data_IF_532825008038
#
_entry.id   IF_532825008038
#
_cell.length_a   1.000
_cell.length_b   1.000
_cell.length_c   1.000
_cell.angle_alpha   90.00
_cell.angle_beta   90.00
_cell.angle_gamma   90.00
#
_symmetry.space_group_name_H-M   'P 1'
#
loop_
_entity.id
_entity.type
_entity.pdbx_description
1 polymer ?
#
# COMPACT_ATOMS: atom_id res chain seq x y z
N UNK A 1 -76.35 -5.85 24.12
CA UNK A 1 -77.19 -6.20 23.43
C UNK A 1 -75.99 -6.54 22.07
N UNK A 2 -76.68 -7.87 21.85
CA UNK A 2 -75.24 -8.48 20.76
C UNK A 2 -75.10 -7.90 19.50
N UNK A 3 -73.85 -8.26 18.73
CA UNK A 3 -73.82 -8.75 17.82
C UNK A 3 -72.40 -8.97 17.16
N UNK A 4 -71.13 -9.56 16.99
CA UNK A 4 -71.42 -11.06 16.25
C UNK A 4 -70.68 -10.71 15.12
N UNK A 5 -69.81 -11.65 14.90
CA UNK A 5 -68.77 -11.66 13.28
C UNK A 5 -66.83 -11.99 13.46
N UNK A 6 -66.45 -12.82 13.92
CA UNK A 6 -65.92 -13.78 13.24
C UNK A 6 -65.58 -13.83 12.06
N UNK A 7 -64.27 -13.88 11.80
CA UNK A 7 -63.40 -14.27 10.78
C UNK A 7 -62.42 -15.03 11.47
N UNK A 8 -61.94 -16.33 11.67
CA UNK A 8 -60.56 -16.91 11.94
C UNK A 8 -60.26 -17.44 10.18
N UNK A 9 -58.93 -17.15 10.00
CA UNK A 9 -58.01 -18.39 9.20
C UNK A 9 -56.68 -17.91 9.29
N UNK A 10 -55.78 -18.90 9.90
CA UNK A 10 -54.68 -19.61 9.25
C UNK A 10 -53.65 -19.01 9.65
N UNK A 11 -52.87 -19.37 10.67
CA UNK A 11 -51.23 -20.16 10.59
C UNK A 11 -50.44 -19.28 10.31
N UNK A 12 -49.67 -18.93 10.43
CA UNK A 12 -47.84 -19.04 10.32
C UNK A 12 -46.66 -19.05 11.39
N UNK A 13 -46.42 -19.92 12.05
CA UNK A 13 -45.17 -20.20 12.45
C UNK A 13 -43.93 -19.63 12.18
N UNK A 14 -43.21 -19.03 12.05
CA UNK A 14 -41.98 -18.58 11.74
C UNK A 14 -41.12 -19.22 13.02
N UNK A 15 -40.12 -20.34 12.82
CA UNK A 15 -39.47 -20.43 13.65
C UNK A 15 -38.04 -19.56 13.59
N UNK A 16 -37.25 -19.10 14.18
CA UNK A 16 -36.64 -18.17 14.29
C UNK A 16 -35.16 -19.29 14.69
N UNK A 17 -35.02 -19.25 13.55
CA UNK A 17 -33.20 -20.28 13.45
C UNK A 17 -32.24 -19.50 13.85
N UNK A 18 -31.62 -19.32 14.71
CA UNK A 18 -30.79 -18.30 14.80
C UNK A 18 -29.35 -18.97 13.87
N UNK A 19 -28.91 -18.32 12.69
CA UNK A 19 -28.19 -18.64 12.23
C UNK A 19 -26.32 -18.14 13.30
N UNK A 20 -26.17 -19.32 13.83
CA UNK A 20 -24.89 -18.63 14.38
C UNK A 20 -23.77 -18.18 13.36
N UNK A 21 -23.29 -16.56 13.61
CA UNK A 21 -22.66 -15.58 12.48
C UNK A 21 -21.35 -16.62 13.08
N UNK A 22 -20.56 -16.79 11.68
CA UNK A 22 -19.59 -17.09 12.02
C UNK A 22 -18.77 -16.00 11.81
N UNK A 23 -17.60 -15.51 12.34
CA UNK A 23 -16.42 -14.22 12.25
C UNK A 23 -16.23 -14.23 11.31
N UNK A 24 -16.03 -13.40 10.43
CA UNK A 24 -15.54 -13.20 9.18
C UNK A 24 -14.19 -13.37 8.80
N UNK A 25 -13.38 -14.08 8.24
CA UNK A 25 -12.40 -15.12 8.16
C UNK A 25 -11.15 -13.78 8.43
N UNK A 26 -10.97 -13.54 9.37
CA UNK A 26 -9.36 -12.85 9.96
C UNK A 26 -8.65 -12.56 8.85
N UNK A 27 -8.90 -11.41 8.07
CA UNK A 27 -7.91 -11.19 6.99
C UNK A 27 -6.47 -11.04 7.64
N UNK A 28 -5.34 -11.27 6.83
CA UNK A 28 -3.92 -10.83 7.19
C UNK A 28 -3.83 -10.25 8.75
N UNK A 29 -3.31 -10.76 9.58
CA UNK A 29 -3.45 -10.69 11.29
C UNK A 29 -2.28 -9.21 10.81
N UNK A 30 -2.61 -8.29 11.77
CA UNK A 30 -1.70 -7.12 12.15
C UNK A 30 -0.41 -7.08 11.49
N UNK A 31 0.24 -6.06 11.12
CA UNK A 31 1.46 -6.76 11.47
C UNK A 31 2.29 -6.50 12.80
N UNK A 32 2.73 -7.85 13.19
CA UNK A 32 4.00 -8.11 14.27
C UNK A 32 5.04 -6.98 14.25
N UNK A 33 4.80 -6.88 15.16
CA UNK A 33 6.30 -5.64 15.37
C UNK A 33 7.54 -6.45 15.31
N UNK A 34 8.29 -6.01 14.64
CA UNK A 34 9.70 -6.77 14.05
C UNK A 34 9.65 -7.33 12.91
N UNK A 35 8.53 -7.16 11.87
CA UNK A 35 8.50 -7.33 10.63
C UNK A 35 9.07 -6.29 9.82
N UNK A 36 9.55 -6.42 8.84
CA UNK A 36 9.79 -5.77 7.39
C UNK A 36 8.51 -4.87 6.95
N UNK A 37 8.25 -4.25 6.87
CA UNK A 37 6.95 -3.48 5.88
C UNK A 37 7.31 -3.34 4.70
N UNK A 38 6.60 -4.03 3.57
CA UNK A 38 7.01 -4.21 2.17
C UNK A 38 5.69 -3.66 1.39
N UNK A 39 6.14 -2.66 0.61
CA UNK A 39 5.01 -1.92 0.16
C UNK A 39 5.08 -1.79 -1.19
N UNK A 40 4.39 -1.78 -2.31
CA UNK A 40 4.38 -1.12 -3.50
C UNK A 40 3.28 -0.20 -3.79
N UNK A 41 4.76 0.60 -4.07
CA UNK A 41 3.75 2.10 -4.88
C UNK A 41 3.62 2.09 -6.06
N UNK A 42 2.72 2.50 -6.35
CA UNK A 42 1.86 2.35 -8.17
C UNK A 42 1.27 3.88 -8.11
N UNK A 43 2.51 4.53 -9.16
CA UNK A 43 2.30 6.36 -9.47
C UNK A 43 1.54 6.18 -10.69
N UNK A 44 1.17 7.67 -11.07
CA UNK A 44 0.79 7.89 -12.63
C UNK A 44 1.29 9.26 -12.66
N UNK A 45 2.01 9.46 -13.21
CA UNK A 45 2.83 10.88 -13.55
C UNK A 45 2.36 11.91 -14.50
N UNK A 46 1.96 12.67 -14.94
CA UNK A 46 1.64 13.95 -15.93
C UNK A 46 2.97 13.76 -16.72
N UNK A 47 2.84 12.98 -18.21
CA UNK A 47 3.97 12.72 -19.00
C UNK A 47 4.66 13.69 -19.14
N UNK A 48 4.11 15.25 -19.09
CA UNK A 48 4.95 16.41 -19.60
C UNK A 48 5.60 16.94 -18.22
N UNK A 49 5.49 16.17 -17.00
CA UNK A 49 6.18 16.69 -15.93
C UNK A 49 7.21 15.41 -15.51
N UNK A 50 7.72 14.33 -16.09
CA UNK A 50 7.66 13.08 -15.99
C UNK A 50 9.25 13.70 -15.99
N UNK A 51 10.66 14.55 -16.44
CA UNK A 51 11.87 14.02 -16.54
C UNK A 51 12.10 15.14 -15.34
N UNK A 52 11.10 15.64 -14.89
CA UNK A 52 11.01 16.41 -13.29
C UNK A 52 11.05 15.15 -12.53
N UNK A 53 9.83 14.86 -12.39
CA UNK A 53 9.59 13.79 -11.26
C UNK A 53 10.47 12.87 -11.24
N UNK A 54 10.74 12.38 -12.26
CA UNK A 54 12.21 11.45 -11.99
C UNK A 54 13.42 11.79 -11.45
N UNK A 55 13.31 13.34 -11.39
CA UNK A 55 15.05 13.77 -10.79
C UNK A 55 14.93 13.84 -9.40
N UNK A 56 13.56 14.24 -9.27
CA UNK A 56 13.30 14.20 -7.50
C UNK A 56 13.04 13.30 -7.02
N UNK A 57 12.75 11.87 -7.31
CA UNK A 57 12.47 10.60 -7.30
C UNK A 57 13.88 10.12 -6.71
N UNK A 58 14.99 9.97 -8.10
CA UNK A 58 16.39 10.07 -7.97
C UNK A 58 16.75 10.17 -6.58
N UNK A 59 16.90 11.44 -6.46
CA UNK A 59 17.64 12.31 -5.35
C UNK A 59 17.25 11.56 -4.12
N UNK A 60 15.77 12.04 -3.84
CA UNK A 60 14.88 11.20 -2.86
C UNK A 60 15.53 9.89 -2.31
N UNK A 61 15.41 9.21 -3.39
CA UNK A 61 15.76 7.56 -3.39
C UNK A 61 17.65 7.36 -2.69
N UNK A 62 18.11 7.69 -3.83
CA UNK A 62 19.72 8.41 -3.12
C UNK A 62 19.86 8.54 -2.26
N UNK A 63 19.20 10.02 -1.32
CA UNK A 63 19.35 10.31 -0.20
C UNK A 63 18.85 9.29 0.95
N UNK A 64 18.24 8.84 0.37
CA UNK A 64 17.14 7.92 1.58
C UNK A 64 18.12 6.35 2.25
N UNK A 65 18.55 5.79 0.45
CA UNK A 65 19.31 5.17 0.65
C UNK A 65 21.04 5.13 1.82
N UNK A 66 21.12 6.47 1.32
CA UNK A 66 22.39 6.90 2.10
C UNK A 66 22.44 6.80 3.84
N UNK A 67 21.17 7.91 4.32
CA UNK A 67 21.33 8.39 5.00
C UNK A 67 20.29 7.69 6.16
N UNK A 68 19.59 6.76 6.04
CA UNK A 68 18.45 5.64 6.58
C UNK A 68 18.51 4.31 6.63
N UNK A 69 19.57 3.97 7.79
CA UNK A 69 19.85 2.49 7.48
C UNK A 69 18.22 1.57 7.66
N UNK A 70 17.37 2.25 7.83
CA UNK A 70 15.90 1.60 8.08
C UNK A 70 15.30 1.52 6.79
N UNK A 71 15.42 2.08 5.37
CA UNK A 71 14.98 1.98 4.35
C UNK A 71 16.19 1.06 3.62
N UNK A 72 15.54 -0.03 4.00
CA UNK A 72 16.04 -1.18 2.88
C UNK A 72 16.39 -1.39 1.71
N UNK A 73 15.34 -1.09 0.59
CA UNK A 73 15.44 -0.84 -0.77
C UNK A 73 14.09 0.09 -0.99
N UNK A 74 14.33 0.75 -1.91
CA UNK A 74 13.65 2.13 -2.81
C UNK A 74 13.89 1.34 -4.15
N UNK A 75 13.12 0.32 -4.84
CA UNK A 75 13.56 0.24 -6.19
C UNK A 75 12.25 0.78 -7.12
N UNK A 76 12.54 1.52 -7.83
CA UNK A 76 11.75 2.43 -9.12
C UNK A 76 11.84 2.02 -10.18
N UNK A 77 11.13 1.36 -10.79
CA UNK A 77 10.75 1.05 -11.93
C UNK A 77 10.16 2.30 -12.96
N UNK A 78 9.82 2.18 -14.18
CA UNK A 78 8.77 3.11 -15.01
C UNK A 78 8.34 1.77 -15.85
N UNK A 79 7.09 1.77 -16.44
CA UNK A 79 6.23 0.41 -17.55
C UNK A 79 7.00 1.25 -18.41
N UNK A 80 8.05 -0.02 -19.15
CA UNK A 80 8.40 0.42 -21.17
C UNK A 80 7.58 1.17 -21.82
N UNK A 81 6.11 0.34 -21.85
CA UNK A 81 4.60 1.23 -22.73
C UNK A 81 4.15 2.38 -22.43
N UNK A 82 4.66 2.29 -21.18
CA UNK A 82 4.12 3.98 -20.50
C UNK A 82 4.64 4.62 -19.15
N UNK A 83 5.43 4.83 -20.16
CA UNK A 83 6.99 5.67 -18.87
C UNK A 83 6.32 6.79 -17.55
N UNK A 84 5.47 6.79 -17.69
CA UNK A 84 4.44 8.02 -16.85
C UNK A 84 4.02 6.78 -15.36
N UNK A 85 3.94 5.56 -15.92
CA UNK A 85 3.71 4.84 -14.75
C UNK A 85 4.72 3.97 -14.06
N UNK A 86 5.21 4.76 -13.14
CA UNK A 86 6.29 4.25 -11.87
C UNK A 86 5.48 3.20 -10.89
N UNK A 87 6.21 2.19 -10.49
CA UNK A 87 6.45 0.96 -9.48
C UNK A 87 7.46 1.00 -8.54
N UNK A 88 7.03 1.62 -7.38
CA UNK A 88 8.62 1.35 -6.48
C UNK A 88 8.12 0.36 -5.18
N UNK A 89 8.78 -0.77 -5.46
CA UNK A 89 9.22 -1.84 -4.55
C UNK A 89 9.86 -0.81 -3.20
N UNK A 90 9.13 -1.09 -2.00
CA UNK A 90 9.67 -0.37 -1.20
C UNK A 90 9.80 -1.68 0.15
N UNK A 91 11.17 -1.50 0.99
CA UNK A 91 11.46 -2.50 1.77
C UNK A 91 11.91 -1.67 2.78
N UNK A 92 11.16 -2.13 4.28
CA UNK A 92 11.85 -0.91 5.21
C UNK A 92 12.07 -1.66 6.45
N UNK A 93 13.17 -1.86 7.38
CA UNK A 93 13.21 -2.52 8.59
C UNK A 93 11.88 -2.84 9.27
N UNK A 94 11.13 -1.78 9.51
CA UNK A 94 10.20 -2.44 10.19
C UNK A 94 8.98 -0.75 9.89
N UNK A 95 7.73 -0.85 10.59
CA UNK A 95 6.93 0.84 10.51
C UNK A 95 7.18 1.83 10.49
N UNK A 96 8.24 1.84 12.22
CA UNK A 96 9.06 2.82 12.35
C UNK A 96 9.61 3.46 11.42
N UNK A 97 10.82 2.85 10.85
CA UNK A 97 11.67 3.29 9.77
C UNK A 97 10.34 3.77 8.66
N UNK A 98 9.23 3.16 8.31
CA UNK A 98 8.69 4.03 7.10
C UNK A 98 8.41 5.39 7.90
N UNK A 99 7.48 5.20 9.20
CA UNK A 99 6.97 6.71 9.50
C UNK A 99 8.17 7.69 9.63
N UNK A 100 9.34 7.20 10.00
CA UNK A 100 10.60 8.24 10.04
C UNK A 100 11.01 9.04 8.65
N UNK A 101 11.19 7.78 7.72
CA UNK A 101 11.32 8.16 6.37
C UNK A 101 10.41 9.21 6.14
N UNK A 102 8.96 9.31 5.83
CA UNK A 102 8.35 10.32 5.60
C UNK A 102 7.80 11.15 6.06
N UNK A 103 9.05 11.99 6.92
CA UNK A 103 9.17 12.89 7.64
C UNK A 103 10.25 13.62 7.43
N UNK A 104 11.27 12.63 7.09
CA UNK A 104 12.48 13.59 6.86
C UNK A 104 12.43 14.81 5.64
N UNK A 105 13.62 15.46 5.63
CA UNK A 105 13.92 16.88 4.46
C UNK A 105 14.24 16.44 3.12
N UNK A 106 14.37 15.09 2.66
CA UNK A 106 14.71 14.63 1.19
C UNK A 106 13.50 14.23 0.94
N UNK A 107 12.37 13.77 1.82
CA UNK A 107 11.36 12.76 1.18
C UNK A 107 10.19 14.21 1.14
N UNK A 108 10.55 15.03 2.36
CA UNK A 108 9.34 16.39 2.03
C UNK A 108 9.56 17.26 0.60
N UNK A 109 10.85 17.11 0.66
CA UNK A 109 11.51 18.11 -1.07
C UNK A 109 10.84 17.58 -2.16
N UNK A 110 11.21 15.62 -2.18
CA UNK A 110 10.23 15.15 -2.73
C UNK A 110 8.71 14.91 -3.23
N UNK A 111 7.99 14.70 -1.83
CA UNK A 111 6.78 14.81 -1.94
C UNK A 111 5.98 15.90 -2.19
N UNK A 112 6.86 17.76 -1.49
CA UNK A 112 5.96 18.53 -1.97
C UNK A 112 6.59 19.28 -3.24
N UNK A 113 7.59 19.11 -3.99
CA UNK A 113 7.98 19.39 -5.24
C UNK A 113 7.26 18.53 -6.56
N UNK A 114 6.66 17.24 -6.06
CA UNK A 114 5.95 16.48 -7.20
C UNK A 114 4.67 16.63 -7.31
N UNK A 115 3.68 17.26 -5.94
CA UNK A 115 3.07 17.36 -5.93
C UNK A 115 1.77 17.63 -7.08
N UNK A 116 1.72 18.19 -7.68
CA UNK A 116 0.97 18.47 -9.16
C UNK A 116 1.62 18.01 -10.70
N UNK A 117 2.44 16.97 -9.61
CA UNK A 117 2.70 16.01 -11.09
C UNK A 117 2.10 14.24 -11.23
N UNK A 118 1.57 14.46 -9.75
CA UNK A 118 1.12 12.62 -9.59
C UNK A 118 -0.25 12.96 -9.61
N UNK A 119 -0.84 12.64 -10.91
CA UNK A 119 -1.97 12.32 -11.36
C UNK A 119 -3.08 10.94 -10.23
N UNK A 120 -2.47 9.97 -10.29
CA UNK A 120 -2.81 9.06 -8.96
C UNK A 120 -1.67 8.67 -8.23
N UNK A 121 -1.87 7.85 -6.66
CA UNK A 121 -1.20 7.36 -5.99
C UNK A 121 -1.48 5.87 -5.68
N UNK A 122 -1.40 4.98 -5.67
CA UNK A 122 -1.98 3.68 -5.13
C UNK A 122 -0.64 2.85 -4.12
N UNK A 123 -1.00 2.32 -3.20
CA UNK A 123 -0.20 2.07 -1.94
C UNK A 123 -0.52 1.05 -1.12
N UNK A 124 0.07 -0.62 -1.84
CA UNK A 124 0.07 -1.91 -1.72
C UNK A 124 0.82 -2.34 -1.35
N UNK A 125 0.12 -2.67 0.38
CA UNK A 125 1.58 -3.36 1.37
C UNK A 125 1.53 -4.97 1.05
N UNK A 126 2.17 -6.05 1.17
CA UNK A 126 2.35 -7.05 0.58
C UNK A 126 3.62 -7.69 1.45
N UNK A 127 2.89 -9.10 1.80
CA UNK A 127 4.23 -10.13 1.58
C UNK A 127 4.73 -10.29 1.50
N UNK A 128 6.46 -10.59 0.99
CA UNK A 128 7.47 -11.24 0.53
C UNK A 128 7.06 -12.84 0.82
N UNK A 129 7.45 -13.28 -0.53
CA UNK A 129 7.03 -14.88 -0.47
C UNK A 129 8.66 -15.56 -0.16
N UNK A 130 9.67 -14.45 -0.02
CA UNK A 130 11.43 -15.42 -0.11
C UNK A 130 11.71 -13.69 1.14
N UNK A 131 11.01 -13.61 2.58
CA UNK A 131 11.87 -12.59 3.31
C UNK A 131 13.11 -12.66 2.98
N UNK A 132 14.20 -11.57 3.01
CA UNK A 132 15.53 -11.46 3.26
C UNK A 132 16.44 -12.13 1.85
N UNK A 133 15.65 -12.03 0.90
CA UNK A 133 16.56 -12.17 -0.05
C UNK A 133 16.86 -10.83 -0.95
N UNK A 134 17.89 -10.53 -1.00
CA UNK A 134 18.75 -9.49 -1.29
C UNK A 134 18.86 -9.26 -3.08
N UNK A 135 18.39 -8.20 -3.30
CA UNK A 135 19.16 -7.32 -4.52
C UNK A 135 19.94 -7.39 -5.06
N UNK A 136 21.18 -7.64 -5.31
CA UNK A 136 22.63 -7.63 -5.47
C UNK A 136 22.75 -7.27 -6.91
N UNK A 137 22.93 -6.08 -7.20
CA UNK A 137 23.67 -5.53 -8.17
C UNK A 137 25.04 -5.95 -8.25
N UNK A 138 25.51 -7.01 -9.54
CA UNK A 138 26.69 -7.64 -9.98
C UNK A 138 27.33 -6.40 -10.48
N UNK A 139 28.41 -5.72 -10.01
CA UNK A 139 29.36 -4.72 -10.91
C UNK A 139 30.14 -6.02 -11.85
N UNK A 140 29.41 -5.77 -13.04
CA UNK A 140 30.29 -6.05 -14.10
C UNK A 140 31.35 -5.05 -14.22
N UNK A 141 32.78 -5.26 -13.72
CA UNK A 141 33.77 -4.62 -14.20
C UNK A 141 33.52 -3.83 -15.48
N UNK A 142 33.91 -2.88 -15.56
CA UNK A 142 33.69 -1.76 -16.56
C UNK A 142 35.29 -2.06 -17.66
#
# INVERSE_FOLDING_TARGET
MMKKGLFMLLSGLLAFSAAKAQEPPKGPEAPVAGQQLVRLSKITVDPARLAGYNAFLQEEIEASLRLEPGVLALYAVAAKEAPGQVTILEIYADRAAYESHITTPHFRKYKEGTLDMVLSLELVDVVPLMPGLELRQTVGTR
#
